data_IF_118700897630
#
_entry.id   IF_118700897630
#
_cell.length_a   1.000
_cell.length_b   1.000
_cell.length_c   1.000
_cell.angle_alpha   90.00
_cell.angle_beta   90.00
_cell.angle_gamma   90.00
#
_symmetry.space_group_name_H-M   'P 1'
#
loop_
_entity.id
_entity.type
_entity.pdbx_description
1 polymer ?
#
# COMPACT_ATOMS: atom_id res chain seq x y z
N UNK A 1 -4.52 -16.57 -20.39
CA UNK A 1 -6.37 -16.86 -20.03
C UNK A 1 -6.25 -15.38 -19.08
N UNK A 2 -5.55 -14.44 -19.13
CA UNK A 2 -5.63 -13.06 -18.03
C UNK A 2 -7.16 -12.90 -17.63
N UNK A 3 -7.69 -13.23 -17.00
CA UNK A 3 -9.10 -12.57 -16.70
C UNK A 3 -9.41 -11.44 -15.64
N UNK A 4 -9.04 -10.04 -16.51
CA UNK A 4 -9.52 -9.24 -15.45
C UNK A 4 -10.82 -9.04 -15.04
N UNK A 5 -10.20 -9.38 -13.62
CA UNK A 5 -11.35 -9.74 -12.50
C UNK A 5 -11.99 -8.09 -12.12
N UNK A 6 -12.69 -7.05 -13.06
CA UNK A 6 -13.45 -6.22 -12.84
C UNK A 6 -14.08 -6.40 -11.63
N UNK A 7 -13.84 -5.75 -10.47
CA UNK A 7 -15.12 -5.81 -9.53
C UNK A 7 -16.09 -5.33 -9.75
N UNK A 8 -17.14 -6.03 -9.03
CA UNK A 8 -18.56 -4.93 -9.47
C UNK A 8 -18.86 -4.13 -8.54
N UNK A 9 -19.30 -3.13 -9.35
CA UNK A 9 -20.02 -2.11 -8.94
C UNK A 9 -20.39 -1.74 -7.24
N UNK A 10 -19.38 -0.52 -6.54
CA UNK A 10 -19.55 -0.47 -4.95
C UNK A 10 -19.06 -1.85 -4.22
N UNK A 11 -17.90 -2.99 -4.79
CA UNK A 11 -17.05 -3.76 -4.49
C UNK A 11 -15.45 -3.67 -4.49
N UNK A 12 -14.71 -3.95 -3.93
CA UNK A 12 -13.26 -4.03 -4.08
C UNK A 12 -13.07 -5.44 -4.67
N UNK A 13 -11.89 -4.99 -5.68
CA UNK A 13 -11.89 -6.49 -6.51
C UNK A 13 -10.80 -7.13 -5.38
N UNK A 14 -10.41 -8.78 -5.34
CA UNK A 14 -9.65 -9.26 -4.61
C UNK A 14 -8.03 -8.70 -5.12
N UNK A 15 -7.73 -7.87 -6.26
CA UNK A 15 -6.85 -7.03 -6.21
C UNK A 15 -6.46 -6.33 -5.48
N UNK A 16 -7.51 -5.32 -5.59
CA UNK A 16 -7.88 -4.75 -4.52
C UNK A 16 -7.03 -4.57 -3.64
N UNK A 17 -7.87 -5.87 -2.98
CA UNK A 17 -7.99 -6.06 -1.23
C UNK A 17 -6.92 -5.89 -1.09
N UNK A 18 -5.65 -7.09 -2.02
CA UNK A 18 -4.17 -7.09 -1.67
C UNK A 18 -3.57 -5.86 -2.15
N UNK A 19 -4.11 -5.16 -2.57
CA UNK A 19 -2.94 -3.83 -2.53
C UNK A 19 -3.08 -3.07 -1.38
N UNK A 20 -4.67 -2.76 -0.77
CA UNK A 20 -5.46 -2.14 0.55
C UNK A 20 -3.94 -2.47 1.50
N UNK A 21 -4.33 -3.97 1.90
CA UNK A 21 -3.24 -4.97 2.82
C UNK A 21 -2.19 -4.48 2.85
N UNK A 22 -1.18 -4.62 1.58
CA UNK A 22 -0.28 -4.43 0.82
C UNK A 22 0.24 -2.72 1.35
N UNK A 23 -0.38 -1.56 1.05
CA UNK A 23 -0.46 -0.60 1.33
C UNK A 23 -0.60 0.45 3.01
N UNK A 24 -1.33 -0.72 3.50
CA UNK A 24 -1.53 -0.48 4.90
C UNK A 24 -0.34 -1.17 5.75
N UNK A 25 0.39 -1.52 5.22
CA UNK A 25 1.68 -2.64 5.83
C UNK A 25 1.50 -3.83 6.27
N UNK A 26 0.18 -4.38 6.34
CA UNK A 26 0.00 -5.50 6.42
C UNK A 26 0.70 -6.66 5.39
N UNK A 27 1.19 -8.34 6.18
CA UNK A 27 1.71 -8.93 5.17
C UNK A 27 0.33 -9.87 4.07
N UNK A 28 1.04 -10.15 3.58
CA UNK A 28 0.09 -10.96 2.56
C UNK A 28 -0.89 -12.11 3.51
N UNK A 29 -2.33 -11.80 2.38
CA UNK A 29 -3.22 -12.57 3.41
C UNK A 29 -3.54 -13.91 2.80
N UNK A 30 -2.48 -14.48 1.67
CA UNK A 30 -2.26 -16.36 1.28
C UNK A 30 -3.68 -16.68 0.98
N UNK A 31 -3.82 -18.45 0.66
CA UNK A 31 -5.07 -18.76 0.44
C UNK A 31 -6.34 -19.10 0.99
N UNK A 32 -5.94 -18.95 2.12
CA UNK A 32 -7.21 -19.16 3.48
C UNK A 32 -6.67 -19.13 4.90
N UNK A 33 -7.96 -19.25 5.71
CA UNK A 33 -7.59 -19.65 7.16
C UNK A 33 -6.91 -21.04 6.81
N UNK A 34 -5.61 -21.31 6.98
CA UNK A 34 -5.10 -22.30 7.15
C UNK A 34 -3.62 -21.52 8.44
N UNK A 35 -3.95 -22.98 9.27
CA UNK A 35 -2.59 -22.70 10.20
C UNK A 35 -2.51 -21.71 11.60
N UNK A 36 -2.20 -21.81 12.84
CA UNK A 36 -2.26 -21.16 13.98
C UNK A 36 -1.10 -19.85 13.84
N UNK A 37 -0.67 -19.48 12.92
CA UNK A 37 0.26 -18.52 12.70
C UNK A 37 -0.80 -17.63 11.54
N UNK A 38 -1.98 -17.85 11.25
CA UNK A 38 -2.77 -17.44 10.59
C UNK A 38 -3.03 -15.94 10.97
N UNK A 39 -2.16 -14.81 10.57
CA UNK A 39 -2.67 -12.97 11.03
C UNK A 39 -3.98 -12.51 11.15
N UNK A 40 -4.79 -13.52 11.12
CA UNK A 40 -6.15 -13.05 11.34
C UNK A 40 -6.73 -13.36 12.82
N UNK A 41 -5.55 -13.54 13.88
CA UNK A 41 -5.68 -14.00 15.17
C UNK A 41 -5.20 -12.31 15.77
N UNK A 42 -4.80 -11.49 14.47
CA UNK A 42 -4.66 -10.25 14.91
C UNK A 42 -5.57 -9.54 14.81
N UNK A 43 -6.26 -8.48 16.02
CA UNK A 43 -7.62 -7.64 15.94
C UNK A 43 -7.39 -6.63 14.43
N UNK A 44 -6.48 -6.09 14.32
CA UNK A 44 -5.97 -4.80 13.58
C UNK A 44 -6.47 -5.40 11.48
N UNK A 45 -6.22 -6.68 11.69
CA UNK A 45 -6.06 -7.18 10.42
C UNK A 45 -7.56 -7.93 9.98
N UNK A 46 -8.35 -8.83 11.31
CA UNK A 46 -9.80 -8.98 11.31
C UNK A 46 -10.77 -7.46 10.98
N UNK A 47 -9.93 -6.39 11.64
CA UNK A 47 -11.12 -5.53 11.21
C UNK A 47 -10.84 -4.73 9.80
N UNK A 48 -9.53 -4.88 9.25
CA UNK A 48 -9.25 -4.32 7.77
C UNK A 48 -10.15 -5.33 6.91
N UNK A 49 -9.96 -6.68 7.48
CA UNK A 49 -10.83 -7.47 6.32
C UNK A 49 -12.28 -7.13 6.41
N UNK A 50 -13.35 -6.96 7.44
CA UNK A 50 -14.48 -6.72 8.19
C UNK A 50 -14.95 -5.44 6.79
N UNK A 51 -13.74 -4.71 7.32
CA UNK A 51 -13.96 -3.19 6.35
C UNK A 51 -14.21 -3.68 4.94
N UNK A 52 -12.83 -3.64 4.30
CA UNK A 52 -12.84 -3.90 3.30
C UNK A 52 -13.81 -4.59 2.31
N UNK A 53 -15.03 -5.52 2.72
CA UNK A 53 -16.27 -6.28 2.59
C UNK A 53 -17.38 -5.38 2.80
N UNK A 54 -16.89 -4.34 3.31
CA UNK A 54 -18.57 -3.79 3.82
C UNK A 54 -18.18 -2.20 3.70
N UNK A 55 -17.33 -1.93 2.97
CA UNK A 55 -17.39 -0.28 2.37
C UNK A 55 -18.85 0.05 1.89
N UNK A 56 -18.89 0.95 1.50
CA UNK A 56 -20.24 1.82 0.99
C UNK A 56 -19.36 1.87 -0.25
N UNK A 57 -20.39 1.96 -1.46
CA UNK A 57 -20.03 1.96 -3.00
C UNK A 57 -19.14 3.47 -2.62
N UNK A 58 -19.61 4.28 -1.94
CA UNK A 58 -18.88 5.53 -2.84
C UNK A 58 -17.49 5.56 -1.19
N UNK A 59 -17.19 4.82 -1.07
CA UNK A 59 -15.58 4.51 0.18
C UNK A 59 -15.48 3.58 -0.55
N UNK A 60 -15.92 2.83 -1.05
CA UNK A 60 -14.92 1.79 -2.32
C UNK A 60 -14.06 2.97 -3.49
N UNK A 61 -15.29 3.91 -4.03
CA UNK A 61 -14.55 4.77 -5.20
C UNK A 61 -13.07 5.57 -4.15
N UNK A 62 -13.70 5.88 -3.55
CA UNK A 62 -12.65 6.59 -2.39
C UNK A 62 -11.35 5.68 -2.51
N UNK A 63 -11.61 5.11 -1.36
CA UNK A 63 -10.55 3.38 -2.17
C UNK A 63 -9.44 3.26 -3.04
N UNK A 64 -10.34 3.51 -4.68
CA UNK A 64 -9.61 3.17 -5.61
C UNK A 64 -8.81 4.19 -6.15
N UNK A 65 -9.26 5.53 -6.00
CA UNK A 65 -8.37 6.40 -5.91
C UNK A 65 -7.10 6.44 -5.05
N UNK A 66 -7.19 6.30 -3.83
CA UNK A 66 -6.39 6.29 -2.76
C UNK A 66 -5.07 4.87 -3.90
N UNK A 67 -5.73 4.05 -4.17
CA UNK A 67 -4.83 3.03 -4.84
C UNK A 67 -4.58 3.54 -5.76
N UNK A 68 -4.93 3.88 -6.88
CA UNK A 68 -4.41 4.39 -7.90
C UNK A 68 -3.42 5.55 -7.73
N UNK A 69 -3.65 6.55 -7.09
CA UNK A 69 -2.24 7.80 -6.59
C UNK A 69 -0.98 6.49 -5.68
N UNK A 70 -1.24 5.39 -5.11
CA UNK A 70 -0.30 4.68 -4.00
C UNK A 70 0.26 3.89 -5.33
N UNK A 71 -0.37 3.71 -6.06
CA UNK A 71 0.33 2.79 -7.69
C UNK A 71 1.76 3.58 -7.96
N UNK A 72 0.92 4.55 -8.47
CA UNK A 72 1.57 5.86 -9.31
C UNK A 72 3.08 6.40 -8.56
N UNK A 73 2.78 7.00 -7.55
CA UNK A 73 3.96 6.88 -6.04
C UNK A 73 4.62 6.21 -6.05
N UNK A 74 4.07 4.82 -6.22
CA UNK A 74 5.21 3.42 -6.31
C UNK A 74 5.97 3.37 -6.80
N UNK A 75 5.90 3.30 -8.16
CA UNK A 75 6.72 3.43 -9.50
C UNK A 75 7.48 4.38 -9.56
N UNK A 76 7.15 5.64 -9.46
CA UNK A 76 8.23 6.92 -9.25
C UNK A 76 8.99 6.77 -8.39
N UNK A 77 9.44 5.79 -7.52
CA UNK A 77 10.53 5.63 -6.98
C UNK A 77 11.42 4.62 -7.36
N UNK A 78 11.24 3.54 -7.88
CA UNK A 78 12.19 3.46 -8.82
C UNK A 78 12.89 3.65 -10.11
N UNK A 79 12.30 4.47 -10.59
CA UNK A 79 12.16 5.51 -11.93
C UNK A 79 13.19 6.11 -11.49
N UNK A 80 13.53 7.13 -10.28
CA UNK A 80 14.41 7.46 -9.51
C UNK A 80 15.72 6.98 -10.58
N UNK A 81 15.94 5.89 -10.02
CA UNK A 81 17.18 5.15 -10.42
C UNK A 81 17.95 6.00 -11.81
N UNK A 82 17.37 6.12 -12.44
CA UNK A 82 17.60 6.58 -14.19
C UNK A 82 18.31 7.77 -14.03
N UNK A 83 18.55 7.88 -12.83
CA UNK A 83 19.91 9.83 -12.91
C UNK A 83 20.26 9.31 -11.21
N UNK A 84 20.24 8.68 -10.80
CA UNK A 84 21.73 8.22 -9.79
C UNK A 84 22.41 8.23 -9.38
N UNK A 85 23.29 8.26 -10.60
CA UNK A 85 24.84 8.07 -11.71
C UNK A 85 25.48 9.50 -11.52
N UNK A 86 24.38 10.47 -11.91
CA UNK A 86 24.56 11.97 -12.66
C UNK A 86 24.21 12.94 -11.63
N UNK A 87 24.85 13.44 -10.75
CA UNK A 87 24.93 15.00 -10.12
C UNK A 87 24.21 15.68 -10.75
N UNK A 88 25.12 16.18 -12.10
CA UNK A 88 24.85 17.41 -12.52
C UNK A 88 25.03 17.20 -14.06
N UNK A 89 24.50 17.34 -15.24
CA UNK A 89 24.42 17.67 -16.72
C UNK A 89 23.88 18.81 -17.26
N UNK A 90 24.97 19.55 -18.00
CA UNK A 90 24.78 20.60 -18.52
C UNK A 90 24.08 21.81 -17.66
N UNK A 91 22.82 22.90 -17.63
CA UNK A 91 22.56 23.62 -16.51
C UNK A 91 21.53 22.81 -16.02
N UNK A 92 21.36 21.31 -15.65
CA UNK A 92 20.77 20.36 -14.71
C UNK A 92 21.02 20.02 -13.84
N UNK A 93 20.82 20.15 -12.64
CA UNK A 93 21.15 19.89 -11.17
C UNK A 93 20.26 18.99 -10.51
N UNK A 94 21.13 17.65 -10.27
CA UNK A 94 19.63 16.73 -9.57
C UNK A 94 19.78 16.74 -7.95
N UNK A 95 17.99 16.80 -7.84
CA UNK A 95 17.53 16.40 -6.32
C UNK A 95 18.60 15.02 -5.27
N UNK A 96 19.34 15.52 -4.55
CA UNK A 96 20.37 14.58 -3.87
C UNK A 96 19.19 13.71 -3.45
N UNK A 97 18.27 14.14 -2.78
CA UNK A 97 16.77 14.30 -1.61
C UNK A 97 15.88 13.14 -2.56
N UNK A 98 15.75 12.96 -3.50
CA UNK A 98 15.02 12.84 -4.63
C UNK A 98 14.03 11.23 -4.32
N UNK A 99 14.62 9.94 -3.57
CA UNK A 99 14.23 8.80 -3.46
C UNK A 99 13.86 9.42 -2.08
N UNK A 100 14.31 10.03 -1.08
CA UNK A 100 14.04 10.00 0.19
C UNK A 100 12.71 10.72 -0.17
N UNK A 101 12.74 11.50 -0.58
CA UNK A 101 11.22 12.76 -0.81
C UNK A 101 10.31 11.72 -1.57
N UNK A 102 10.51 11.43 -2.35
CA UNK A 102 9.38 9.88 -2.68
C UNK A 102 8.93 8.96 -1.94
N UNK A 103 9.70 8.22 -1.65
CA UNK A 103 9.35 7.21 -0.23
C UNK A 103 8.99 7.82 1.02
N UNK A 104 8.73 9.24 1.43
CA UNK A 104 8.42 9.80 2.32
C UNK A 104 7.16 10.41 2.16
N UNK A 105 6.89 10.74 0.82
CA UNK A 105 5.64 11.31 0.29
C UNK A 105 4.68 9.75 0.66
N UNK A 106 5.38 8.45 -0.36
CA UNK A 106 4.54 7.44 -0.45
C UNK A 106 4.14 6.62 1.07
N UNK A 107 4.66 6.60 1.92
CA UNK A 107 4.62 5.90 3.10
C UNK A 107 3.56 7.23 3.71
N UNK A 108 3.27 8.38 3.20
CA UNK A 108 2.21 9.37 4.17
C UNK A 108 1.18 9.13 3.71
N UNK A 109 1.22 9.00 2.04
CA UNK A 109 -0.09 8.42 1.59
C UNK A 109 -1.12 6.97 2.44
N UNK A 110 0.58 6.37 1.83
CA UNK A 110 -0.17 4.51 3.08
C UNK A 110 -0.83 5.32 3.83
N UNK A 111 0.03 5.76 5.03
CA UNK A 111 -0.74 6.49 6.16
C UNK A 111 -1.92 6.80 6.29
N UNK A 112 -2.47 7.90 4.99
CA UNK A 112 -3.66 8.23 4.97
C UNK A 112 -4.55 7.49 4.66
N UNK A 113 -4.20 6.47 4.01
CA UNK A 113 -4.98 5.62 3.68
C UNK A 113 -5.26 4.63 4.46
N UNK A 114 -5.07 3.91 5.37
CA UNK A 114 -4.51 3.87 7.68
C UNK A 114 -5.87 4.58 7.86
N UNK A 115 -5.43 5.52 7.84
CA UNK A 115 -6.16 6.80 8.48
C UNK A 115 -7.96 6.62 8.18
N UNK A 116 -7.70 6.82 6.96
CA UNK A 116 -9.12 6.68 6.27
C UNK A 116 -10.16 5.48 6.32
N UNK A 117 -8.86 4.15 6.37
CA UNK A 117 -9.91 2.77 7.00
C UNK A 117 -9.91 3.15 8.42
N UNK A 118 -9.75 3.92 8.59
CA UNK A 118 -10.06 3.80 10.73
C UNK A 118 -8.96 2.57 11.49
N UNK A 119 -7.63 2.07 10.89
CA UNK A 119 -6.98 1.17 11.27
C UNK A 119 -5.55 1.71 11.77
N UNK A 120 -5.07 0.74 12.62
CA UNK A 120 -3.70 1.68 12.93
C UNK A 120 -2.41 0.92 11.96
N UNK A 121 -1.57 1.90 11.11
CA UNK A 121 -0.51 1.48 10.24
C UNK A 121 0.08 -0.47 10.74
N UNK A 122 0.32 -0.92 9.72
CA UNK A 122 0.74 -2.41 9.89
C UNK A 122 2.38 -2.42 10.27
N UNK A 123 2.92 -3.46 10.42
CA UNK A 123 4.21 -3.58 10.70
C UNK A 123 5.40 -3.64 10.12
N UNK A 124 4.86 -2.77 8.47
CA UNK A 124 5.73 -2.36 7.70
C UNK A 124 5.68 -1.22 7.34
N UNK A 125 4.64 -0.13 8.36
CA UNK A 125 5.07 1.12 8.57
C UNK A 125 5.04 1.79 9.55
N UNK A 126 6.06 0.93 10.15
CA UNK A 126 6.42 0.77 12.04
C UNK A 126 7.49 2.18 12.14
N UNK A 127 8.06 2.50 13.46
CA UNK A 127 8.29 3.63 13.52
C UNK A 127 10.05 3.19 13.06
N UNK A 128 10.39 2.51 13.03
CA UNK A 128 11.69 1.56 12.78
C UNK A 128 12.30 1.49 11.09
N UNK A 129 12.41 2.28 10.12
CA UNK A 129 13.04 2.09 9.26
C UNK A 129 13.75 0.56 8.61
N UNK A 130 12.97 -0.41 9.44
CA UNK A 130 13.22 -1.84 9.25
C UNK A 130 12.32 -2.37 9.09
N UNK A 131 12.09 -3.72 7.90
CA UNK A 131 11.39 -4.72 7.64
C UNK A 131 11.07 -5.52 9.05
N UNK A 132 9.92 -5.05 9.99
CA UNK A 132 9.76 -5.87 11.41
C UNK A 132 8.77 -6.91 10.93
N UNK A 133 9.70 -8.80 10.72
CA UNK A 133 9.28 -9.89 10.53
C UNK A 133 8.01 -10.31 11.97
N UNK A 134 6.89 -10.26 11.39
CA UNK A 134 6.21 -11.09 12.50
C UNK A 134 5.82 -12.27 12.73
N UNK A 135 6.89 -12.50 13.83
CA UNK A 135 7.09 -13.89 14.63
C UNK A 135 6.07 -14.60 15.06
#
# INVERSE_FOLDING_TARGET
MSGSVSSAPGTLSEAQKVDVRRFCGYPAYGAGAAGFQSWRFFQAYGTLEYRMNNLAAEEVAVVVNYLATLAALEVAIPEASGNLDTEAAAGWQHNANEVRDRAALFDQWRRRLCGFLGLPPGPALGPSDGITLIV
#
